data_IF_929291913084
#
_entry.id   IF_929291913084
#
_cell.length_a   1.000
_cell.length_b   1.000
_cell.length_c   1.000
_cell.angle_alpha   90.00
_cell.angle_beta   90.00
_cell.angle_gamma   90.00
#
_symmetry.space_group_name_H-M   'P 1'
#
loop_
_entity.id
_entity.type
_entity.pdbx_description
1 polymer ?
#
# COMPACT_ATOMS: atom_id res chain seq x y z
N UNK A 1 30.23 -12.98 6.03
CA UNK A 1 28.47 -13.15 6.25
C UNK A 1 28.30 -12.01 6.38
N UNK A 2 27.55 -10.89 5.17
CA UNK A 2 26.72 -9.88 5.63
C UNK A 2 25.56 -10.35 6.19
N UNK A 3 25.16 -9.74 7.20
CA UNK A 3 23.78 -9.51 7.49
C UNK A 3 22.43 -9.49 6.94
N UNK A 4 21.49 -10.03 6.57
CA UNK A 4 20.32 -9.27 6.01
C UNK A 4 19.69 -8.60 7.11
N UNK A 5 19.46 -7.13 6.71
CA UNK A 5 18.93 -5.75 7.53
C UNK A 5 17.84 -6.59 7.60
N UNK A 6 17.10 -6.98 8.85
CA UNK A 6 15.80 -6.93 9.78
C UNK A 6 15.12 -6.52 9.29
N UNK A 7 13.85 -7.06 8.50
CA UNK A 7 12.85 -6.22 8.55
C UNK A 7 12.36 -5.62 9.57
N UNK A 8 11.91 -3.81 8.94
CA UNK A 8 11.48 -3.15 10.12
C UNK A 8 10.36 -3.92 10.67
N UNK A 9 10.56 -4.48 11.63
CA UNK A 9 8.81 -4.64 12.96
C UNK A 9 7.97 -3.37 12.82
N UNK A 10 7.18 -4.02 12.36
CA UNK A 10 6.20 -2.96 12.16
C UNK A 10 5.74 -2.35 13.51
N UNK A 11 6.00 -1.14 14.04
CA UNK A 11 6.21 -0.57 14.99
C UNK A 11 4.66 0.05 15.78
N UNK A 12 3.43 -0.71 14.96
CA UNK A 12 2.32 -0.48 15.33
C UNK A 12 0.47 -1.54 15.02
N UNK A 13 0.25 -1.30 15.08
CA UNK A 13 -0.87 -1.72 14.60
C UNK A 13 -1.64 -1.36 13.48
N UNK A 14 -2.26 -2.33 12.56
CA UNK A 14 -3.07 -2.55 10.70
C UNK A 14 -3.74 -3.68 10.93
N UNK A 15 -4.86 -3.57 10.31
CA UNK A 15 -6.05 -4.28 10.30
C UNK A 15 -5.21 -5.43 9.15
N UNK A 16 -4.42 -4.72 8.35
CA UNK A 16 -3.63 -5.56 7.17
C UNK A 16 -2.08 -6.07 8.09
N UNK A 17 -1.82 -7.23 7.37
CA UNK A 17 -0.69 -7.28 6.76
C UNK A 17 0.20 -7.41 6.03
N UNK A 18 1.46 -7.23 5.72
CA UNK A 18 1.79 -6.69 4.03
C UNK A 18 1.37 -7.93 3.42
N UNK A 19 1.64 -9.25 3.90
CA UNK A 19 0.55 -10.13 3.01
C UNK A 19 -0.50 -9.71 2.74
N UNK A 20 -1.66 -9.59 3.07
CA UNK A 20 -2.92 -9.36 2.91
C UNK A 20 -3.35 -8.13 1.98
N UNK A 21 -2.07 -7.09 2.39
CA UNK A 21 -1.81 -5.70 1.53
C UNK A 21 -2.04 -6.51 0.01
N UNK A 22 -0.99 -7.07 0.16
CA UNK A 22 -0.22 -7.61 -1.43
C UNK A 22 -1.41 -8.50 -2.25
N UNK A 23 -2.37 -9.26 -1.83
CA UNK A 23 -3.26 -9.98 -2.09
C UNK A 23 -4.20 -8.72 -2.43
N UNK A 24 -4.80 -8.37 -2.11
CA UNK A 24 -5.52 -7.13 -1.85
C UNK A 24 -5.39 -6.41 -3.61
N UNK A 25 -4.18 -6.51 -3.16
CA UNK A 25 -3.34 -5.28 -4.59
C UNK A 25 -3.89 -5.46 -5.85
N UNK A 26 -3.29 -6.90 -5.35
CA UNK A 26 -3.37 -8.40 -6.74
C UNK A 26 -5.06 -8.57 -7.09
N UNK A 27 -5.48 -8.37 -6.02
CA UNK A 27 -7.01 -8.71 -6.47
C UNK A 27 -7.82 -7.46 -7.18
N UNK A 28 -7.37 -6.47 -6.82
CA UNK A 28 -7.91 -5.00 -7.39
C UNK A 28 -7.38 -4.85 -9.28
N UNK A 29 -6.06 -5.18 -9.19
CA UNK A 29 -5.46 -5.61 -10.61
C UNK A 29 -5.97 -6.86 -11.49
N UNK A 30 -7.02 -7.53 -10.76
CA UNK A 30 -7.04 -8.95 -11.79
C UNK A 30 -7.73 -8.41 -12.59
N UNK A 31 -7.90 -8.94 -14.40
CA UNK A 31 -8.40 -8.33 -15.60
C UNK A 31 -9.54 -9.33 -15.46
N UNK A 32 -10.92 -9.00 -15.26
CA UNK A 32 -11.97 -9.61 -15.45
C UNK A 32 -12.32 -9.49 -16.18
N UNK A 33 -13.07 -9.87 -17.88
CA UNK A 33 -14.14 -9.70 -18.81
C UNK A 33 -14.97 -8.23 -19.17
N UNK A 34 -15.98 -8.21 -18.23
CA UNK A 34 -16.90 -7.77 -17.80
C UNK A 34 -17.13 -6.66 -16.09
N UNK A 35 -16.17 -6.74 -15.32
CA UNK A 35 -16.30 -5.85 -14.08
C UNK A 35 -15.25 -4.88 -14.24
N UNK A 36 -16.00 -3.86 -14.06
CA UNK A 36 -14.74 -2.50 -13.32
C UNK A 36 -14.35 -3.32 -12.02
N UNK A 37 -12.74 -2.93 -12.20
CA UNK A 37 -11.53 -3.24 -11.40
C UNK A 37 -11.73 -2.52 -9.67
N UNK A 38 -12.02 -2.51 -8.87
CA UNK A 38 -11.91 -2.64 -6.78
C UNK A 38 -10.43 -1.77 -6.60
N UNK A 39 -10.43 -0.42 -7.33
CA UNK A 39 -9.03 0.69 -7.03
C UNK A 39 -9.05 0.51 -5.89
N UNK A 40 -9.92 0.75 -4.65
CA UNK A 40 -9.95 1.36 -3.44
C UNK A 40 -10.25 0.02 -2.28
N UNK A 41 -8.83 0.21 -1.43
CA UNK A 41 -8.62 -0.58 -0.32
C UNK A 41 -8.82 0.20 0.99
N UNK A 42 -10.14 -0.11 2.04
CA UNK A 42 -10.07 0.30 2.91
C UNK A 42 -9.38 0.04 4.25
N UNK A 43 -8.66 0.29 4.92
CA UNK A 43 -7.60 -0.11 6.35
C UNK A 43 -7.86 0.89 7.74
N UNK A 44 -7.68 -0.22 8.79
CA UNK A 44 -7.34 0.51 9.70
C UNK A 44 -6.07 0.54 10.30
N UNK A 45 -5.19 1.60 10.26
CA UNK A 45 -4.10 1.66 11.12
C UNK A 45 -3.61 2.91 12.19
N UNK A 46 -2.71 2.85 13.05
CA UNK A 46 -2.22 3.87 13.59
C UNK A 46 -1.39 4.57 12.91
N UNK A 47 -0.52 6.08 13.64
CA UNK A 47 0.45 6.51 13.23
C UNK A 47 2.04 5.95 12.90
N UNK A 48 1.73 4.96 14.13
CA UNK A 48 3.15 4.03 13.87
C UNK A 48 3.32 3.54 12.90
N UNK A 49 2.39 2.77 12.47
CA UNK A 49 2.73 1.54 11.77
C UNK A 49 2.31 2.36 10.16
N UNK A 50 1.64 3.63 10.13
CA UNK A 50 1.49 4.62 8.97
C UNK A 50 3.44 5.02 8.88
N UNK A 51 4.02 6.05 9.63
CA UNK A 51 5.04 6.05 9.27
C UNK A 51 6.72 4.84 8.95
N UNK A 52 6.25 3.98 10.25
CA UNK A 52 7.02 2.93 9.82
C UNK A 52 6.64 2.09 8.16
N UNK A 53 5.61 1.81 7.90
CA UNK A 53 5.34 1.28 6.79
C UNK A 53 5.62 2.13 5.43
N UNK A 54 5.26 3.81 5.44
CA UNK A 54 5.41 4.61 4.08
C UNK A 54 6.33 5.18 4.27
N UNK A 55 6.78 5.72 5.74
CA UNK A 55 7.95 7.13 5.98
C UNK A 55 9.19 6.09 4.90
N UNK A 56 10.01 5.47 4.65
CA UNK A 56 11.31 5.43 4.24
C UNK A 56 10.72 5.06 2.38
N UNK A 57 9.30 5.41 2.04
CA UNK A 57 9.09 4.71 0.32
C UNK A 57 8.27 5.80 -0.09
N UNK A 58 7.45 6.63 0.56
CA UNK A 58 6.63 7.54 0.16
C UNK A 58 6.74 9.03 0.11
N UNK A 59 6.13 9.67 -0.85
CA UNK A 59 6.75 11.21 -0.48
C UNK A 59 5.32 11.16 0.55
N UNK A 60 5.51 11.74 1.54
CA UNK A 60 3.95 12.28 2.62
C UNK A 60 3.90 13.79 3.06
N UNK A 61 2.67 14.24 2.86
CA UNK A 61 2.45 15.90 3.35
C UNK A 61 1.08 15.25 4.22
N UNK A 62 1.31 16.12 5.49
CA UNK A 62 2.86 17.11 5.13
C UNK A 62 3.23 15.98 6.06
N UNK A 63 4.71 16.27 6.35
CA UNK A 63 5.89 15.69 6.82
C UNK A 63 5.80 15.27 7.74
N UNK A 64 5.74 16.61 8.61
CA UNK A 64 5.38 16.13 9.92
C UNK A 64 3.95 16.06 10.61
N UNK A 65 3.83 15.42 10.95
CA UNK A 65 1.99 14.73 11.59
C UNK A 65 1.80 14.22 12.26
N UNK A 66 0.78 14.19 13.51
CA UNK A 66 1.11 13.21 14.60
C UNK A 66 -0.50 12.95 14.59
N UNK A 67 -0.95 12.19 15.67
CA UNK A 67 -2.32 11.41 16.03
C UNK A 67 -3.48 12.35 16.10
N UNK A 68 -3.01 14.27 15.80
CA UNK A 68 -4.12 14.83 15.74
C UNK A 68 -4.28 15.95 14.35
N UNK A 69 -3.22 15.11 13.74
CA UNK A 69 -3.35 16.22 11.93
C UNK A 69 -4.92 15.28 11.01
N UNK A 70 -5.59 16.20 10.60
CA UNK A 70 -6.77 16.00 10.25
C UNK A 70 -6.57 14.88 8.92
N UNK A 71 -5.51 14.81 8.20
CA UNK A 71 -5.11 14.02 6.47
C UNK A 71 -4.06 14.21 6.64
N UNK A 72 -3.22 12.87 6.56
CA UNK A 72 -2.25 12.78 5.86
C UNK A 72 -2.34 11.79 4.51
N UNK A 73 -1.30 11.76 3.97
CA UNK A 73 -1.29 11.67 2.47
C UNK A 73 -0.03 11.09 1.99
N UNK A 74 0.31 9.65 1.94
CA UNK A 74 1.10 9.10 1.76
C UNK A 74 1.22 8.58 -0.27
N UNK A 75 2.27 9.20 -1.26
CA UNK A 75 2.16 8.93 -2.18
C UNK A 75 3.17 8.15 -2.65
N UNK A 76 2.83 6.73 -3.82
CA UNK A 76 3.87 5.73 -4.19
C UNK A 76 3.49 5.75 -5.67
N UNK A 77 5.11 5.89 -6.53
CA UNK A 77 5.23 6.19 -7.61
C UNK A 77 5.60 4.08 -7.69
N UNK A 78 5.40 4.21 -9.17
CA UNK A 78 5.33 2.87 -9.77
C UNK A 78 7.08 1.98 -8.98
N UNK A 79 7.79 2.84 -9.13
CA UNK A 79 9.39 2.00 -8.44
C UNK A 79 8.77 1.86 -6.68
N UNK A 80 8.57 2.95 -6.31
CA UNK A 80 8.33 2.91 -4.99
C UNK A 80 7.37 2.03 -4.39
N UNK A 81 5.88 1.70 -5.19
CA UNK A 81 5.15 0.58 -4.79
C UNK A 81 5.58 -0.82 -5.87
N UNK A 82 6.09 -1.08 -6.83
CA UNK A 82 7.14 -2.13 -6.53
C UNK A 82 7.83 -2.49 -5.47
N UNK A 83 8.71 -1.49 -5.09
CA UNK A 83 9.92 -1.48 -3.66
C UNK A 83 8.88 -2.16 -2.79
N UNK A 84 7.89 -1.77 -2.35
CA UNK A 84 6.75 -2.35 -0.86
C UNK A 84 6.11 -3.55 -0.71
N UNK A 85 5.66 -3.28 -2.13
CA UNK A 85 4.67 -4.59 -2.66
C UNK A 85 5.32 -5.84 -3.33
N UNK A 86 5.84 -5.70 -4.05
CA UNK A 86 6.39 -6.36 -5.25
C UNK A 86 5.65 -6.55 -6.41
N UNK A 87 6.13 -6.88 -7.86
CA UNK A 87 5.20 -7.06 -8.69
C UNK A 87 4.39 -8.03 -8.91
N UNK A 88 3.54 -8.09 -9.41
CA UNK A 88 2.01 -9.18 -9.63
C UNK A 88 1.99 -9.64 -10.91
N UNK A 89 2.23 -11.18 -10.51
CA UNK A 89 1.73 -11.84 -11.94
C UNK A 89 0.47 -11.79 -11.61
N UNK A 90 -0.63 -11.79 -13.24
CA UNK A 90 -2.06 -11.84 -12.88
C UNK A 90 -2.27 -12.64 -13.79
N UNK A 91 -3.11 -13.75 -13.57
CA UNK A 91 -3.51 -14.87 -15.04
C UNK A 91 -4.81 -14.16 -15.95
N UNK A 92 -4.62 -14.04 -16.77
CA UNK A 92 -5.47 -13.51 -17.81
C UNK A 92 -6.05 -14.79 -18.71
N UNK A 93 -6.80 -15.34 -18.52
CA UNK A 93 -7.13 -16.85 -19.38
C UNK A 93 -6.06 -17.57 -18.76
N UNK A 94 -4.90 -18.30 -20.12
CA UNK A 94 -4.39 -18.66 -20.25
C UNK A 94 -3.05 -18.25 -19.37
N UNK A 95 -2.71 -17.33 -19.80
CA UNK A 95 -1.61 -16.47 -20.11
C UNK A 95 -1.31 -15.75 -18.14
N UNK A 96 0.20 -15.74 -18.30
CA UNK A 96 0.30 -14.86 -16.91
C UNK A 96 0.90 -13.93 -17.57
N UNK A 97 0.53 -12.70 -17.02
CA UNK A 97 0.77 -10.93 -17.23
C UNK A 97 1.79 -10.53 -16.13
N UNK A 98 2.69 -10.04 -16.41
CA UNK A 98 3.51 -9.01 -15.56
C UNK A 98 2.87 -7.62 -15.22
N UNK A 99 1.83 -7.45 -14.39
CA UNK A 99 1.37 -6.04 -14.22
C UNK A 99 2.00 -5.07 -13.43
N UNK A 100 2.43 -4.15 -13.42
CA UNK A 100 3.29 -3.15 -12.46
C UNK A 100 2.23 -1.74 -11.80
N UNK A 101 1.82 -1.83 -10.58
CA UNK A 101 1.70 -0.44 -10.00
C UNK A 101 1.89 0.66 -10.26
N UNK A 102 1.22 1.72 -11.21
CA UNK A 102 1.15 2.92 -11.69
C UNK A 102 1.61 4.10 -10.92
N UNK A 103 0.52 3.96 -10.12
CA UNK A 103 0.53 4.90 -8.33
C UNK A 103 -0.02 4.36 -7.93
N UNK A 104 0.46 4.38 -6.45
CA UNK A 104 -0.69 4.53 -5.08
C UNK A 104 -0.80 5.36 -4.63
N UNK A 105 -1.95 6.02 -4.14
CA UNK A 105 -2.22 6.82 -3.19
C UNK A 105 -2.73 5.99 -1.24
N UNK A 106 -2.41 6.80 -0.23
CA UNK A 106 -3.03 6.52 0.72
C UNK A 106 -3.04 7.79 1.84
N UNK A 107 -4.68 7.95 1.62
CA UNK A 107 -5.31 9.12 2.71
C UNK A 107 -5.27 8.58 3.89
N UNK A 108 -4.76 8.78 4.96
CA UNK A 108 -4.69 8.31 6.34
C UNK A 108 -5.63 9.47 7.17
N UNK A 109 -6.65 9.50 8.36
CA UNK A 109 -7.24 10.17 9.21
C UNK A 109 -6.65 9.50 10.32
N UNK A 110 -5.64 10.13 11.06
CA UNK A 110 -4.94 9.83 12.15
C UNK A 110 -6.06 9.86 13.14
N UNK A 111 -6.44 10.61 13.82
CA UNK A 111 -7.63 10.56 14.89
C UNK A 111 -8.92 9.65 15.02
N UNK A 112 -8.58 8.62 13.50
CA UNK A 112 -9.72 7.90 13.05
C UNK A 112 -9.43 6.56 13.14
N UNK A 113 -7.79 6.25 13.16
CA UNK A 113 -7.12 5.57 12.51
C UNK A 113 -7.81 4.82 11.49
N UNK A 114 -8.06 4.94 10.64
CA UNK A 114 -8.32 4.75 8.89
C UNK A 114 -7.66 5.23 7.87
N UNK A 115 -7.75 4.27 6.88
CA UNK A 115 -6.90 5.08 5.93
C UNK A 115 -7.59 4.27 4.71
N UNK A 116 -7.59 5.40 4.01
CA UNK A 116 -7.91 4.99 2.14
C UNK A 116 -7.10 4.91 1.32
N UNK A 117 -6.50 3.83 0.97
CA UNK A 117 -5.93 3.54 -0.35
C UNK A 117 -5.82 3.49 -1.81
N UNK A 118 -5.83 3.77 -2.32
CA UNK A 118 -6.38 4.08 -4.11
C UNK A 118 -5.33 3.53 -5.19
N UNK A 119 -5.19 2.98 -5.75
CA UNK A 119 -4.26 1.87 -6.44
C UNK A 119 -4.53 2.94 -8.36
N UNK A 120 -3.59 2.60 -9.10
CA UNK A 120 -3.43 2.79 -9.95
C UNK A 120 -2.35 1.54 -11.52
N UNK A 121 -2.88 0.68 -12.30
CA UNK A 121 -2.52 0.32 -12.86
C UNK A 121 -2.30 0.80 -14.41
#
# INVERSE_FOLDING_TARGET
KKSKPKAPTAAGICSLNKKDFGDRIKAALRLEKYEVQRMRINVTMDVAFFRSFFGGHASITPVDFSQDSSVVVAELNNSQAGEVFGVSKIKNGNRMETVHLQSMMVVFYPPQGKASVWLTV
#
